data_IF_310407920992
#
_entry.id   IF_310407920992
#
_cell.length_a   1.000
_cell.length_b   1.000
_cell.length_c   1.000
_cell.angle_alpha   90.00
_cell.angle_beta   90.00
_cell.angle_gamma   90.00
#
_symmetry.space_group_name_H-M   'P 1'
#
loop_
_entity.id
_entity.type
_entity.pdbx_description
1 polymer ?
#
# COMPACT_ATOMS: atom_id res chain seq x y z
N UNK A 1 20.22 29.99 -12.97
CA UNK A 1 19.98 28.44 -13.24
C UNK A 1 19.88 27.32 -12.15
N UNK A 2 21.05 27.64 -11.65
CA UNK A 2 21.30 26.35 -10.43
C UNK A 2 20.41 26.23 -9.52
N UNK A 3 19.81 27.17 -8.78
CA UNK A 3 18.57 27.21 -7.95
C UNK A 3 17.69 25.87 -8.41
N UNK A 4 17.18 26.46 -9.65
CA UNK A 4 15.63 25.72 -10.02
C UNK A 4 16.11 24.19 -9.75
N UNK A 5 16.61 23.67 -10.43
CA UNK A 5 16.84 22.10 -10.39
C UNK A 5 17.35 21.81 -9.01
N UNK A 6 17.57 22.72 -7.86
CA UNK A 6 17.67 21.96 -6.41
C UNK A 6 16.63 22.33 -5.91
N UNK A 7 15.82 22.90 -6.16
CA UNK A 7 14.72 23.14 -5.92
C UNK A 7 13.66 21.65 -5.77
N UNK A 8 13.88 21.57 -7.15
CA UNK A 8 13.02 20.54 -7.72
C UNK A 8 13.82 18.83 -7.24
N UNK A 9 15.12 18.89 -7.19
CA UNK A 9 15.21 17.68 -6.43
C UNK A 9 14.79 17.59 -4.68
N UNK A 10 14.76 18.22 -3.89
CA UNK A 10 14.64 18.57 -2.80
C UNK A 10 12.93 18.54 -3.33
N UNK A 11 12.37 18.73 -3.82
CA UNK A 11 10.82 18.67 -3.82
C UNK A 11 10.51 17.55 -4.07
N UNK A 12 11.01 16.61 -5.04
CA UNK A 12 10.75 15.31 -5.02
C UNK A 12 11.19 14.21 -4.43
N UNK A 13 12.54 14.38 -3.32
CA UNK A 13 12.98 13.77 -2.84
C UNK A 13 12.23 13.84 -1.30
N UNK A 14 11.65 14.90 -1.03
CA UNK A 14 10.55 15.18 0.35
C UNK A 14 9.57 14.92 0.05
N UNK A 15 8.83 14.06 -1.38
CA UNK A 15 7.24 13.82 -2.33
C UNK A 15 7.81 12.13 -1.78
N UNK A 16 8.90 11.50 -2.04
CA UNK A 16 9.23 10.09 -2.15
C UNK A 16 8.97 9.88 -0.59
N UNK A 17 9.91 10.26 0.31
CA UNK A 17 10.51 10.28 1.49
C UNK A 17 8.90 10.34 2.40
N UNK A 18 8.25 11.22 1.84
CA UNK A 18 6.63 10.98 2.91
C UNK A 18 5.30 10.28 2.01
N UNK A 19 6.02 10.12 0.87
CA UNK A 19 5.16 8.30 0.45
C UNK A 19 5.27 7.21 1.26
N UNK A 20 7.14 6.92 1.15
CA UNK A 20 6.97 5.94 2.04
C UNK A 20 6.79 6.10 3.58
N UNK A 21 6.91 7.15 4.28
CA UNK A 21 6.26 7.34 5.90
C UNK A 21 5.35 6.95 5.73
N UNK A 22 4.51 7.59 4.87
CA UNK A 22 3.11 6.86 5.12
C UNK A 22 2.32 5.67 4.75
N UNK A 23 3.31 4.94 3.93
CA UNK A 23 2.87 3.64 3.24
C UNK A 23 3.23 2.64 4.98
N UNK A 24 4.49 2.86 5.29
CA UNK A 24 4.69 2.93 6.84
C UNK A 24 3.84 2.65 7.63
N UNK A 25 3.60 3.64 7.90
CA UNK A 25 2.51 4.02 9.24
C UNK A 25 1.14 3.68 8.80
N UNK A 26 0.55 3.29 7.13
CA UNK A 26 -0.96 2.41 7.34
C UNK A 26 -0.89 1.08 7.87
N UNK A 27 0.72 0.51 7.10
CA UNK A 27 1.27 -0.99 7.74
C UNK A 27 1.14 -1.27 9.33
N UNK A 28 2.25 -0.11 9.82
CA UNK A 28 1.72 0.13 11.77
C UNK A 28 0.34 0.08 12.12
N UNK A 29 -0.39 0.74 11.75
CA UNK A 29 -1.81 0.83 12.12
C UNK A 29 -2.54 -0.34 11.17
N UNK A 30 -2.42 -1.52 11.03
CA UNK A 30 -3.16 -1.87 10.54
C UNK A 30 -3.78 -3.43 11.44
N UNK A 31 -5.00 -3.41 10.97
CA UNK A 31 -6.15 -4.94 11.43
C UNK A 31 -6.30 -5.21 10.93
N UNK A 32 -6.87 -6.52 11.75
CA UNK A 32 -7.12 -8.03 11.25
C UNK A 32 -8.56 -8.22 10.96
N UNK A 33 -8.72 -6.88 10.23
CA UNK A 33 -10.38 -6.76 9.98
C UNK A 33 -10.68 -7.65 8.67
N UNK A 34 -11.72 -8.46 8.40
CA UNK A 34 -11.57 -9.02 7.28
C UNK A 34 -12.36 -8.37 6.06
N UNK A 35 -11.55 -8.70 4.94
CA UNK A 35 -11.73 -7.95 3.59
C UNK A 35 -13.41 -8.52 2.93
N UNK A 36 -14.02 -7.61 2.60
CA UNK A 36 -15.12 -8.05 1.58
C UNK A 36 -14.89 -7.69 0.49
N UNK A 37 -15.37 -8.24 -0.98
CA UNK A 37 -16.02 -7.52 -2.08
C UNK A 37 -16.89 -6.61 -2.33
N UNK A 38 -17.21 -6.49 -3.32
CA UNK A 38 -18.16 -5.18 -3.64
C UNK A 38 -19.15 -5.53 -3.50
N UNK A 39 -20.00 -7.18 -3.03
CA UNK A 39 -21.32 -7.09 -2.85
C UNK A 39 -21.17 -7.95 -1.67
N UNK A 40 -19.95 -7.16 -1.26
CA UNK A 40 -20.45 -7.37 0.80
C UNK A 40 -19.82 -9.32 1.37
N UNK A 41 -19.58 -10.21 0.13
CA UNK A 41 -18.75 -11.22 0.41
C UNK A 41 -17.38 -11.09 1.50
N UNK A 42 -17.48 -11.77 2.25
CA UNK A 42 -15.98 -11.86 2.97
C UNK A 42 -15.26 -12.99 1.73
N UNK A 43 -14.08 -12.22 2.32
CA UNK A 43 -13.25 -12.86 1.02
C UNK A 43 -12.03 -13.80 2.25
N UNK A 44 -12.19 -13.53 3.35
CA UNK A 44 -11.86 -14.67 4.00
C UNK A 44 -10.35 -14.41 4.51
N UNK A 45 -10.20 -13.38 4.23
CA UNK A 45 -8.45 -12.45 4.58
C UNK A 45 -8.28 -10.84 4.74
N UNK A 46 -7.12 -11.16 5.28
CA UNK A 46 -6.95 -10.02 6.58
C UNK A 46 -6.28 -9.16 5.51
N UNK A 47 -5.57 -9.36 4.67
CA UNK A 47 -4.54 -9.08 3.55
C UNK A 47 -4.23 -9.58 2.50
N UNK A 48 -4.58 -8.78 1.09
CA UNK A 48 -4.41 -9.03 -0.28
C UNK A 48 -3.35 -8.81 -0.85
N UNK A 49 -2.21 -9.47 -1.42
CA UNK A 49 -1.48 -8.51 -2.19
C UNK A 49 -0.78 -9.21 -3.57
N UNK A 50 -0.43 -8.58 -4.72
CA UNK A 50 -0.65 -9.44 -6.19
C UNK A 50 0.52 -8.46 -6.71
N UNK A 51 2.04 -8.96 -6.92
CA UNK A 51 2.67 -8.66 -7.70
C UNK A 51 2.32 -8.32 -9.30
N UNK A 52 1.38 -9.22 -9.85
CA UNK A 52 1.08 -9.56 -11.28
C UNK A 52 -0.06 -7.94 -11.31
N UNK A 53 -1.02 -8.08 -10.52
CA UNK A 53 -1.73 -6.52 -10.83
C UNK A 53 -1.34 -5.65 -10.29
N UNK A 54 -0.18 -5.62 -9.42
CA UNK A 54 0.32 -4.40 -8.81
C UNK A 54 -0.37 -4.07 -7.70
N UNK A 55 -0.70 -4.35 -6.63
CA UNK A 55 -2.09 -4.26 -5.83
C UNK A 55 -1.65 -4.70 -4.29
N UNK A 56 -1.57 -3.76 -3.35
CA UNK A 56 -2.27 -4.38 -2.36
C UNK A 56 -3.03 -3.83 -1.18
N UNK A 57 -3.93 -4.32 0.10
CA UNK A 57 -4.70 -3.76 -0.11
C UNK A 57 -5.26 -4.28 1.46
N UNK A 58 -5.42 -3.60 2.92
CA UNK A 58 -5.82 -4.34 4.12
C UNK A 58 -6.55 -3.50 4.78
N UNK A 59 -6.75 -3.21 6.19
CA UNK A 59 -7.72 -2.02 7.02
C UNK A 59 -6.60 -1.43 8.30
N UNK A 60 -6.90 -0.63 8.27
CA UNK A 60 -6.04 0.58 9.05
C UNK A 60 -6.64 1.26 9.85
N UNK A 61 -6.27 1.50 10.94
CA UNK A 61 -6.63 2.31 11.36
C UNK A 61 -6.16 3.89 11.09
N UNK A 62 -7.06 4.62 10.40
CA UNK A 62 -6.60 6.12 9.80
C UNK A 62 -6.87 7.13 10.55
N UNK A 63 -5.45 7.96 11.26
CA UNK A 63 -5.50 8.75 12.27
C UNK A 63 -5.57 10.37 10.91
N UNK A 64 -5.66 10.28 9.75
CA UNK A 64 -5.25 11.55 8.78
C UNK A 64 -6.55 11.67 8.44
N UNK A 65 -7.90 10.81 8.48
CA UNK A 65 -8.54 11.22 8.14
C UNK A 65 -9.78 11.92 8.76
N UNK A 66 -9.71 13.58 9.46
CA UNK A 66 -10.29 14.00 10.38
C UNK A 66 -11.52 14.04 9.64
N UNK A 67 -12.01 14.35 8.24
CA UNK A 67 -13.69 14.19 7.97
C UNK A 67 -14.26 13.39 8.81
N UNK A 68 -15.28 13.92 9.93
CA UNK A 68 -16.65 13.82 9.68
C UNK A 68 -17.12 12.18 9.89
N UNK A 69 -16.64 11.43 9.78
CA UNK A 69 -16.78 10.04 9.82
C UNK A 69 -16.58 9.38 11.31
N UNK A 70 -17.56 8.85 12.13
CA UNK A 70 -17.24 7.94 13.28
C UNK A 70 -16.63 7.02 13.27
N UNK A 71 -16.21 6.59 12.34
CA UNK A 71 -15.52 5.06 12.11
C UNK A 71 -13.78 5.61 12.24
N UNK A 72 -12.95 5.40 12.76
CA UNK A 72 -11.35 5.25 12.17
C UNK A 72 -10.91 4.46 11.42
N UNK A 73 -11.60 3.23 10.98
CA UNK A 73 -11.86 2.03 10.42
C UNK A 73 -11.34 2.33 8.92
N UNK A 74 -10.18 2.52 8.20
CA UNK A 74 -10.15 2.36 6.00
C UNK A 74 -9.46 1.40 5.92
N UNK A 75 -10.35 1.13 4.70
CA UNK A 75 -9.34 0.07 3.64
C UNK A 75 -8.87 1.01 3.14
N UNK A 76 -7.33 0.17 2.98
CA UNK A 76 -6.56 1.17 2.00
C UNK A 76 -6.53 0.25 0.88
N UNK A 77 -6.26 0.75 0.14
CA UNK A 77 -5.52 -0.06 -1.37
C UNK A 77 -4.29 0.92 -1.91
N UNK A 78 -3.52 -0.12 -2.25
CA UNK A 78 -2.35 0.50 -2.88
C UNK A 78 -2.10 0.09 -4.24
N UNK A 79 -2.26 1.14 -5.46
CA UNK A 79 -2.27 0.31 -6.57
C UNK A 79 -1.42 1.04 -7.30
N UNK A 80 -0.92 0.52 -8.36
CA UNK A 80 0.24 0.64 -9.66
C UNK A 80 -0.91 1.39 -10.71
N UNK A 81 -0.63 2.65 -10.78
CA UNK A 81 -1.67 2.93 -12.28
C UNK A 81 -1.19 3.79 -12.89
N UNK A 82 -0.40 3.89 -14.22
CA UNK A 82 -0.26 4.75 -15.26
C UNK A 82 1.08 5.45 -14.52
N UNK A 83 1.95 4.62 -14.20
CA UNK A 83 3.20 5.15 -13.79
C UNK A 83 3.47 5.90 -12.24
N UNK A 84 2.23 5.59 -12.05
CA UNK A 84 1.74 6.50 -10.56
C UNK A 84 1.29 5.26 -9.43
N UNK A 85 1.88 5.21 -7.97
CA UNK A 85 1.54 4.94 -6.58
C UNK A 85 0.44 5.78 -6.21
N UNK A 86 -0.90 5.05 -6.63
CA UNK A 86 -2.43 5.26 -6.20
C UNK A 86 -2.27 4.91 -4.75
N UNK A 87 -3.36 5.77 -3.53
CA UNK A 87 -3.31 5.18 -2.57
C UNK A 87 -4.82 6.05 -2.26
N UNK A 88 -5.48 4.85 -2.23
CA UNK A 88 -6.95 4.94 -2.14
C UNK A 88 -7.66 4.64 -0.87
N UNK A 89 -8.33 5.20 -0.26
CA UNK A 89 -9.03 4.85 1.35
C UNK A 89 -10.38 4.46 1.19
N UNK A 90 -11.11 3.82 1.88
CA UNK A 90 -12.51 3.31 1.46
C UNK A 90 -12.88 3.12 2.96
N UNK A 91 -14.16 2.93 3.13
CA UNK A 91 -14.97 2.39 4.17
C UNK A 91 -14.55 0.87 4.19
N UNK A 92 -14.31 0.20 5.93
CA UNK A 92 -13.67 -0.57 5.98
C UNK A 92 -14.74 -1.86 5.69
N UNK A 93 -15.85 -1.37 5.31
CA UNK A 93 -16.92 -2.59 5.30
C UNK A 93 -17.76 -2.40 4.17
N UNK A 94 -17.20 -1.31 3.19
CA UNK A 94 -17.55 -0.76 1.86
C UNK A 94 -16.50 -0.58 0.96
N UNK A 95 -16.17 -0.64 0.35
CA UNK A 95 -14.61 -0.66 -0.49
C UNK A 95 -15.30 0.40 -2.04
N UNK A 96 -16.83 0.36 -1.89
CA UNK A 96 -17.48 1.29 -3.18
C UNK A 96 -17.61 2.31 -2.35
N UNK A 97 -17.32 2.97 -1.27
CA UNK A 97 -17.69 4.16 -0.88
C UNK A 97 -16.25 4.87 -0.44
N UNK A 98 -15.39 5.19 -1.43
CA UNK A 98 -14.66 6.03 -1.43
C UNK A 98 -14.44 7.46 -0.59
N UNK A 99 -13.45 7.34 0.09
CA UNK A 99 -13.10 8.55 1.21
C UNK A 99 -12.18 9.83 0.81
N UNK A 100 -11.11 8.86 0.02
CA UNK A 100 -9.83 9.89 -0.30
C UNK A 100 -8.87 8.76 -1.29
N UNK A 101 -8.70 9.61 -2.49
CA UNK A 101 -7.73 9.18 -3.80
C UNK A 101 -6.60 9.92 -3.40
N UNK A 102 -5.52 9.38 -3.65
CA UNK A 102 -3.91 10.17 -3.68
C UNK A 102 -3.37 9.58 -4.72
N UNK A 103 -2.45 10.29 -5.62
CA UNK A 103 -1.03 9.46 -5.99
C UNK A 103 -0.40 10.26 -5.18
N UNK A 104 0.48 9.31 -4.36
CA UNK A 104 1.46 9.17 -3.61
C UNK A 104 3.08 9.73 -4.50
N UNK A 105 3.24 9.05 -5.29
CA UNK A 105 4.55 8.48 -6.10
C UNK A 105 3.88 9.14 -7.86
N UNK A 106 5.00 9.70 -8.23
CA UNK A 106 4.61 9.13 -9.92
C UNK A 106 5.99 9.35 -10.59
N UNK A 107 6.13 8.90 -11.74
CA UNK A 107 7.58 8.23 -12.59
C UNK A 107 7.52 6.85 -12.37
N UNK A 108 6.95 5.81 -11.52
CA UNK A 108 7.29 5.01 -11.48
C UNK A 108 7.91 4.10 -12.28
N UNK A 109 8.66 3.26 -12.85
CA UNK A 109 9.31 2.48 -14.04
C UNK A 109 9.14 1.12 -12.68
N UNK A 110 9.20 0.00 -13.91
CA UNK A 110 9.39 -1.31 -13.04
C UNK A 110 9.21 -1.72 -11.54
N UNK A 111 8.10 -1.39 -11.35
CA UNK A 111 7.25 -1.87 -9.75
C UNK A 111 7.30 -3.27 -10.18
N UNK A 112 8.01 -4.12 -8.85
CA UNK A 112 7.69 -5.08 -8.37
C UNK A 112 7.04 -5.41 -6.96
N UNK A 113 6.21 -6.18 -6.46
CA UNK A 113 5.76 -6.20 -5.30
C UNK A 113 6.10 -7.54 -4.68
N UNK A 114 6.29 -7.89 -3.55
CA UNK A 114 6.90 -9.15 -2.91
C UNK A 114 5.89 -9.17 -1.47
N UNK A 115 5.93 -10.48 -1.28
CA UNK A 115 5.15 -10.65 -0.06
C UNK A 115 6.00 -11.64 0.79
N UNK A 116 6.11 -12.07 1.85
CA UNK A 116 6.35 -12.94 2.42
C UNK A 116 6.61 -12.84 3.75
N UNK A 117 6.92 -13.91 5.00
CA UNK A 117 7.28 -14.46 6.22
C UNK A 117 8.37 -14.46 6.64
N UNK A 118 9.46 -14.15 5.89
CA UNK A 118 10.69 -13.99 5.34
C UNK A 118 11.67 -13.41 4.35
N UNK A 119 12.40 -12.57 4.46
CA UNK A 119 12.96 -11.80 3.20
C UNK A 119 13.99 -13.03 2.69
N UNK A 120 13.96 -14.07 2.56
CA UNK A 120 15.00 -15.15 1.67
C UNK A 120 13.41 -16.00 1.20
N UNK A 121 12.11 -15.80 1.44
CA UNK A 121 11.21 -16.80 0.83
C UNK A 121 10.02 -15.40 0.38
N UNK A 122 9.80 -14.64 -0.49
CA UNK A 122 9.07 -13.70 -1.21
C UNK A 122 8.50 -14.36 -2.29
N UNK A 123 6.69 -13.81 -2.18
CA UNK A 123 6.32 -14.54 -3.38
C UNK A 123 5.70 -13.37 -3.85
N UNK A 124 5.04 -13.47 -5.23
CA UNK A 124 4.23 -12.72 -6.08
C UNK A 124 2.76 -13.16 -5.73
N UNK A 125 2.15 -13.20 -4.58
CA UNK A 125 0.85 -13.27 -3.89
C UNK A 125 0.88 -13.56 -2.76
N UNK A 126 0.30 -13.11 -1.55
CA UNK A 126 -0.49 -13.02 -0.63
C UNK A 126 -2.20 -12.99 -0.14
N UNK A 127 -2.42 -13.76 0.32
CA UNK A 127 -2.14 -15.38 0.69
C UNK A 127 -1.86 -16.04 -0.52
N UNK A 128 -1.00 -17.26 -0.43
CA UNK A 128 -0.23 -17.35 -1.37
C UNK A 128 -1.64 -18.49 -2.17
N UNK A 129 -1.50 -18.82 -3.59
CA UNK A 129 -2.23 -19.78 -4.24
C UNK A 129 -2.94 -20.54 -3.62
N UNK A 130 -2.69 -21.67 -2.77
CA UNK A 130 -3.07 -22.67 -2.31
C UNK A 130 -3.99 -22.13 -0.89
N UNK A 131 -3.87 -20.64 -1.08
CA UNK A 131 -4.33 -20.54 1.06
C UNK A 131 -5.82 -20.27 0.69
N UNK A 132 -6.73 -20.80 1.51
CA UNK A 132 -8.05 -20.70 1.03
C UNK A 132 -8.87 -19.45 2.06
N UNK A 133 -8.07 -19.49 3.09
CA UNK A 133 -8.01 -18.36 4.07
C UNK A 133 -7.21 -18.24 5.14
N UNK A 134 -6.49 -16.73 5.03
CA UNK A 134 -5.45 -16.24 6.00
C UNK A 134 -5.74 -15.15 6.79
N UNK A 135 -6.19 -14.98 7.98
CA UNK A 135 -6.44 -13.88 9.00
C UNK A 135 -4.68 -13.52 9.50
N UNK A 136 -3.98 -13.49 9.01
CA UNK A 136 -2.63 -13.17 9.21
C UNK A 136 -2.01 -12.08 8.20
N UNK A 137 -1.17 -11.42 8.52
CA UNK A 137 -0.54 -10.26 7.87
C UNK A 137 0.89 -10.92 7.06
N UNK A 138 1.41 -10.64 6.14
CA UNK A 138 2.82 -10.88 5.84
C UNK A 138 3.72 -10.17 6.63
N UNK A 139 5.05 -10.79 6.94
CA UNK A 139 5.81 -9.69 7.69
C UNK A 139 6.64 -8.86 7.08
N UNK A 140 7.17 -9.00 5.73
CA UNK A 140 7.48 -8.08 4.83
C UNK A 140 6.34 -7.93 3.80
N UNK A 141 6.50 -6.33 3.19
CA UNK A 141 6.19 -6.11 1.67
C UNK A 141 7.66 -5.38 1.25
N UNK A 142 7.95 -5.81 0.57
CA UNK A 142 9.41 -5.62 -0.76
C UNK A 142 8.27 -4.58 -2.00
N UNK A 143 8.99 -3.31 -2.07
CA UNK A 143 8.89 -2.77 -3.09
C UNK A 143 10.03 -2.57 -3.81
N UNK A 144 10.54 -3.09 -5.32
CA UNK A 144 11.06 -2.58 -6.40
C UNK A 144 11.03 -1.65 -6.86
N UNK A 145 11.46 -0.60 -7.50
CA UNK A 145 11.09 0.27 -8.48
C UNK A 145 12.16 1.30 -9.08
N UNK A 146 11.98 1.77 -9.83
CA UNK A 146 12.59 3.04 -10.41
C UNK A 146 12.67 4.12 -10.21
N UNK A 147 13.09 5.38 -10.25
CA UNK A 147 12.68 6.59 -10.28
C UNK A 147 13.74 7.38 -11.16
N UNK A 148 13.54 8.14 -12.18
CA UNK A 148 14.46 8.64 -13.06
C UNK A 148 15.61 7.86 -13.04
N UNK A 149 15.50 6.22 -13.26
CA UNK A 149 17.07 5.79 -13.64
C UNK A 149 17.85 5.58 -12.10
N UNK A 150 16.81 5.86 -11.36
CA UNK A 150 17.95 5.28 -10.01
C UNK A 150 16.73 4.74 -9.14
N UNK A 151 17.32 3.25 -8.55
CA UNK A 151 17.11 2.11 -8.77
C UNK A 151 16.31 2.31 -6.74
N UNK A 152 15.21 1.76 -6.49
CA UNK A 152 14.78 1.97 -4.37
C UNK A 152 14.31 0.59 -4.59
N UNK A 153 15.04 0.42 -3.21
CA UNK A 153 13.82 -1.27 -2.77
C UNK A 153 13.80 -0.35 -1.17
N UNK A 154 11.95 -0.95 -1.18
CA UNK A 154 11.58 -0.73 0.03
C UNK A 154 11.21 -1.73 0.55
N UNK A 155 11.63 -2.51 2.47
CA UNK A 155 11.01 -2.90 2.56
C UNK A 155 10.45 -2.84 3.87
N UNK A 156 9.19 -3.40 3.75
CA UNK A 156 8.57 -2.73 5.28
C UNK A 156 8.03 -3.76 5.83
N UNK A 157 7.43 -3.53 7.20
CA UNK A 157 6.72 -4.56 8.11
C UNK A 157 5.58 -4.26 9.11
N UNK A 158 4.68 -5.30 9.04
CA UNK A 158 3.45 -5.28 10.13
C UNK A 158 4.38 -5.34 11.35
N UNK A 159 4.34 -4.39 11.98
CA UNK A 159 4.92 -4.72 13.49
C UNK A 159 3.63 -5.21 14.10
N UNK A 160 3.64 -6.45 15.21
CA UNK A 160 3.06 -7.77 15.97
C UNK A 160 3.93 -7.85 17.00
#
# INVERSE_FOLDING_TARGET
MYSFRMFRIISNNSKHSKAIHLMRLDMIQAIPFELKDQNFNNLNNVFIGSNEERILTFVSLNSSDTASSNSMLRRIIYRYKDKGLVRTTTLANNENIVVSEEILLTDIENLQIYFGDSLDDLNNNYPGLNVVENNAFPQFVVLDYEINDKKFNQIMSFFR
#
